data_IF_992692233330
#
_entry.id   IF_992692233330
#
_cell.length_a   1.000
_cell.length_b   1.000
_cell.length_c   1.000
_cell.angle_alpha   90.00
_cell.angle_beta   90.00
_cell.angle_gamma   90.00
#
_symmetry.space_group_name_H-M   'P 1'
#
loop_
_entity.id
_entity.type
_entity.pdbx_description
1 polymer ?
#
# COMPACT_ATOMS: atom_id res chain seq x y z
N UNK A 1 -14.79 27.13 -4.30
CA UNK A 1 -14.26 26.45 -4.38
C UNK A 1 -15.49 25.63 -4.85
N UNK A 2 -15.50 24.93 -5.38
CA UNK A 2 -16.24 23.53 -6.11
C UNK A 2 -16.78 22.63 -5.09
N UNK A 3 -17.98 22.83 -5.02
CA UNK A 3 -18.40 21.18 -4.00
C UNK A 3 -18.01 20.21 -4.43
N UNK A 4 -17.29 19.50 -3.55
CA UNK A 4 -17.15 17.79 -4.26
C UNK A 4 -18.63 17.31 -4.37
N UNK A 5 -19.13 16.67 -5.58
CA UNK A 5 -19.56 16.33 -5.95
C UNK A 5 -20.17 14.45 -6.05
N UNK A 6 -20.93 14.04 -5.86
CA UNK A 6 -21.06 12.70 -5.76
C UNK A 6 -20.31 11.90 -6.65
N UNK A 7 -20.49 12.46 -8.40
CA UNK A 7 -19.78 12.18 -9.19
C UNK A 7 -17.88 11.98 -8.85
N UNK A 8 -17.56 12.91 -8.25
CA UNK A 8 -15.94 12.95 -8.02
C UNK A 8 -16.22 12.21 -6.88
N UNK A 9 -16.46 11.95 -6.04
CA UNK A 9 -16.59 10.53 -5.10
C UNK A 9 -16.56 9.26 -5.50
N UNK A 10 -17.62 8.96 -6.23
CA UNK A 10 -17.36 7.79 -7.29
C UNK A 10 -16.41 7.66 -7.95
N UNK A 11 -15.86 8.44 -9.05
CA UNK A 11 -14.65 8.24 -9.44
C UNK A 11 -13.40 8.35 -8.79
N UNK A 12 -13.29 9.03 -7.60
CA UNK A 12 -11.98 8.89 -6.42
C UNK A 12 -12.02 7.22 -5.86
N UNK A 13 -13.25 6.87 -5.70
CA UNK A 13 -13.47 5.49 -5.30
C UNK A 13 -13.01 4.29 -6.17
N UNK A 14 -13.28 4.98 -7.50
CA UNK A 14 -13.35 3.51 -8.34
C UNK A 14 -11.80 3.81 -8.22
N UNK A 15 -10.93 4.93 -8.58
CA UNK A 15 -9.59 5.00 -8.84
C UNK A 15 -8.52 4.72 -7.75
N UNK A 16 -8.99 4.74 -6.51
CA UNK A 16 -8.39 4.15 -5.23
C UNK A 16 -7.97 2.44 -5.17
N UNK A 17 -9.56 1.86 -6.02
CA UNK A 17 -9.67 0.37 -5.88
C UNK A 17 -8.95 0.53 -6.83
N UNK A 18 -8.61 0.33 -8.15
CA UNK A 18 -7.62 0.28 -8.87
C UNK A 18 -6.27 0.54 -9.01
N UNK A 19 -6.10 1.63 -8.00
CA UNK A 19 -4.61 1.48 -7.45
C UNK A 19 -4.14 0.39 -6.57
N UNK A 20 -5.08 0.25 -6.06
CA UNK A 20 -4.87 -0.91 -4.45
C UNK A 20 -4.44 -1.99 -5.35
N UNK A 21 -5.53 -2.49 -6.24
CA UNK A 21 -5.70 -3.69 -6.73
C UNK A 21 -4.18 -3.72 -7.72
N UNK A 22 -4.14 -2.95 -8.72
CA UNK A 22 -2.42 -3.09 -8.76
C UNK A 22 -1.30 -3.04 -7.65
N UNK A 23 -1.58 -2.35 -7.03
CA UNK A 23 -0.73 -2.42 -6.00
C UNK A 23 -0.17 -3.68 -5.40
N UNK A 24 -1.80 -4.60 -5.10
CA UNK A 24 -1.71 -5.80 -4.69
C UNK A 24 -1.29 -6.92 -5.85
N UNK A 25 -1.61 -6.58 -6.82
CA UNK A 25 -1.19 -7.71 -8.08
C UNK A 25 0.51 -7.69 -8.42
N UNK A 26 0.81 -6.54 -8.26
CA UNK A 26 2.14 -5.99 -8.68
C UNK A 26 2.96 -6.83 -7.28
N UNK A 27 2.45 -6.32 -6.30
CA UNK A 27 3.37 -6.60 -5.08
C UNK A 27 3.31 -8.17 -4.97
N UNK A 28 2.37 -9.06 -5.45
CA UNK A 28 2.05 -10.50 -5.08
C UNK A 28 2.94 -11.36 -6.53
N UNK A 29 2.77 -10.24 -7.47
CA UNK A 29 3.62 -11.25 -8.53
C UNK A 29 5.21 -10.42 -8.58
N UNK A 30 5.33 -10.00 -7.52
CA UNK A 30 6.99 -9.67 -7.75
C UNK A 30 7.42 -8.59 -9.02
N UNK A 31 6.19 -7.66 -9.80
CA UNK A 31 6.46 -7.02 -10.73
C UNK A 31 6.81 -5.66 -10.10
N UNK A 32 8.11 -5.35 -9.36
CA UNK A 32 8.69 -4.35 -9.05
C UNK A 32 8.52 -2.81 -9.58
N UNK A 33 8.99 -3.01 -10.97
CA UNK A 33 9.02 -2.12 -12.22
C UNK A 33 7.92 -1.41 -12.50
N UNK A 34 6.35 -2.17 -11.98
CA UNK A 34 5.38 -1.83 -12.28
C UNK A 34 4.74 -0.79 -11.17
N UNK A 35 5.07 -1.04 -10.16
CA UNK A 35 4.70 -1.08 -9.10
C UNK A 35 5.44 0.82 -9.19
N UNK A 36 6.62 0.96 -9.12
CA UNK A 36 7.22 2.21 -9.54
C UNK A 36 6.58 2.84 -10.15
N UNK A 37 5.88 2.53 -11.53
CA UNK A 37 5.89 3.19 -13.14
C UNK A 37 4.47 3.28 -13.06
N UNK A 38 3.09 2.65 -12.38
CA UNK A 38 2.17 2.72 -12.53
C UNK A 38 1.22 3.12 -11.23
N UNK A 39 2.14 2.65 -9.81
CA UNK A 39 1.30 2.78 -8.90
C UNK A 39 1.86 3.60 -7.64
N UNK A 40 3.15 4.31 -7.83
CA UNK A 40 3.95 4.99 -6.88
C UNK A 40 4.05 6.22 -7.50
N UNK A 41 3.82 6.91 -6.39
CA UNK A 41 4.27 8.28 -6.59
C UNK A 41 5.21 8.76 -6.49
N UNK A 42 5.63 9.88 -7.42
CA UNK A 42 7.47 10.17 -7.21
C UNK A 42 7.78 10.60 -5.80
N UNK A 43 6.72 11.18 -4.51
CA UNK A 43 7.13 11.71 -3.48
C UNK A 43 6.11 10.26 -2.58
N UNK A 44 6.77 9.73 -1.77
CA UNK A 44 6.62 8.24 -1.25
C UNK A 44 6.33 8.49 0.25
N UNK A 45 5.52 7.83 1.17
CA UNK A 45 5.36 8.54 2.98
C UNK A 45 5.08 7.20 3.45
N UNK A 46 5.63 6.41 3.95
CA UNK A 46 5.77 5.42 4.30
C UNK A 46 5.63 5.94 5.96
N UNK A 47 4.49 5.54 7.00
CA UNK A 47 4.67 5.62 7.74
C UNK A 47 4.20 4.18 8.74
N UNK A 48 4.81 3.73 9.39
CA UNK A 48 5.24 2.49 10.00
C UNK A 48 5.36 2.76 11.82
N UNK A 49 5.36 4.04 12.00
CA UNK A 49 5.32 4.37 13.18
C UNK A 49 4.59 3.11 14.68
N UNK A 50 3.68 3.72 14.03
CA UNK A 50 2.56 2.54 15.07
C UNK A 50 3.01 1.25 15.29
N UNK A 51 3.64 0.31 14.35
CA UNK A 51 3.95 -1.02 14.84
C UNK A 51 5.24 -1.07 14.36
N UNK A 52 6.21 -0.23 14.30
CA UNK A 52 7.85 -0.83 14.59
C UNK A 52 8.58 0.08 15.17
N UNK A 53 7.67 1.69 16.08
CA UNK A 53 8.73 2.34 16.77
C UNK A 53 9.46 3.31 15.79
N UNK A 54 9.30 2.80 14.47
CA UNK A 54 10.48 3.87 13.13
C UNK A 54 9.95 5.05 12.99
N UNK A 55 10.38 6.26 12.81
CA UNK A 55 10.08 7.39 12.04
C UNK A 55 9.49 7.11 10.92
N UNK A 56 8.75 8.10 10.46
CA UNK A 56 7.77 8.25 9.48
C UNK A 56 9.37 8.44 8.19
N UNK A 57 8.90 7.56 7.06
CA UNK A 57 10.25 7.48 5.90
C UNK A 57 9.47 8.43 4.82
N UNK A 58 10.54 9.49 4.46
CA UNK A 58 10.26 10.09 2.90
C UNK A 58 10.96 9.55 1.87
N UNK A 59 10.67 8.54 0.94
CA UNK A 59 10.53 7.71 0.38
C UNK A 59 10.49 7.95 -1.50
N UNK A 60 11.53 8.07 -2.21
CA UNK A 60 10.92 7.70 -3.60
C UNK A 60 10.16 6.47 -3.92
N UNK A 61 9.42 6.61 -4.84
CA UNK A 61 8.79 5.13 -5.15
C UNK A 61 9.80 4.15 -5.90
N UNK A 62 10.87 4.14 -5.73
CA UNK A 62 12.05 3.41 -6.39
C UNK A 62 12.32 2.94 -5.04
N UNK A 63 12.42 4.28 -4.20
CA UNK A 63 13.09 3.12 -3.04
C UNK A 63 12.51 2.32 -1.84
N UNK A 64 10.76 2.83 -2.37
CA UNK A 64 10.03 1.89 -1.58
C UNK A 64 10.18 0.77 -2.35
N UNK A 65 9.98 0.25 -3.53
CA UNK A 65 9.96 -0.74 -3.93
C UNK A 65 11.56 -1.57 -3.71
N UNK A 66 12.27 -1.14 -3.85
CA UNK A 66 13.38 -2.02 -3.17
C UNK A 66 13.51 -2.05 -2.22
N UNK A 67 13.35 -1.23 -1.04
CA UNK A 67 13.01 -1.68 0.27
C UNK A 67 12.30 -3.08 0.35
N UNK A 68 10.74 -2.63 -0.28
CA UNK A 68 10.24 -4.43 -0.10
C UNK A 68 10.52 -5.17 -0.47
N UNK A 69 10.85 -5.14 -1.85
CA UNK A 69 11.30 -6.14 -2.21
C UNK A 69 12.68 -7.09 -1.20
N UNK A 70 13.86 -6.42 -0.78
CA UNK A 70 14.65 -6.79 0.58
C UNK A 70 13.90 -7.28 1.54
N UNK A 71 12.97 -7.04 1.70
CA UNK A 71 11.90 -7.70 3.07
C UNK A 71 11.23 -9.45 2.41
N UNK A 72 10.63 -8.65 1.21
CA UNK A 72 10.41 -10.37 0.36
C UNK A 72 11.26 -11.23 0.71
N UNK A 73 12.22 -10.92 0.15
CA UNK A 73 13.58 -11.89 0.20
C UNK A 73 14.22 -12.21 1.26
N UNK A 74 14.12 -11.32 2.09
CA UNK A 74 14.65 -11.92 3.68
C UNK A 74 13.27 -12.67 4.44
N UNK A 75 11.93 -12.68 4.29
CA UNK A 75 11.20 -13.34 4.66
C UNK A 75 10.82 -14.46 3.62
N UNK A 76 11.74 -15.55 2.88
CA UNK A 76 11.70 -16.46 1.93
C UNK A 76 11.37 -16.66 0.66
N UNK A 77 10.75 -15.22 -0.15
CA UNK A 77 10.49 -14.98 -1.63
C UNK A 77 8.76 -14.77 -1.69
N UNK A 78 7.81 -15.20 -0.95
CA UNK A 78 6.70 -15.59 -1.27
C UNK A 78 5.73 -15.00 -0.21
N UNK A 79 5.55 -14.03 -0.35
CA UNK A 79 4.38 -13.19 0.45
C UNK A 79 3.15 -12.78 -0.62
N UNK A 80 2.26 -12.94 -0.21
CA UNK A 80 0.45 -12.65 -0.48
C UNK A 80 0.17 -11.52 0.13
N UNK A 81 -0.90 -10.44 -0.15
CA UNK A 81 -1.52 -9.56 0.37
C UNK A 81 -2.47 -9.55 -0.08
N UNK A 82 -4.08 -9.87 0.66
CA UNK A 82 -5.37 -9.78 0.86
C UNK A 82 -6.00 -8.24 0.88
N UNK A 83 -6.39 -7.53 -0.01
CA UNK A 83 -7.25 -6.50 0.15
C UNK A 83 -8.76 -7.13 0.74
N UNK A 84 -9.02 -6.50 1.32
CA UNK A 84 -10.54 -6.81 1.99
C UNK A 84 -11.62 -5.95 2.19
N UNK A 85 -10.94 -4.25 2.08
CA UNK A 85 -12.06 -3.39 2.07
C UNK A 85 -11.12 -2.25 2.09
N UNK A 86 -11.55 -1.22 1.42
CA UNK A 86 -11.38 0.24 1.43
C UNK A 86 -11.77 1.45 1.92
N UNK A 87 -12.16 1.90 3.34
CA UNK A 87 -13.09 2.40 4.22
C UNK A 87 -13.55 3.60 4.47
N UNK A 88 -12.31 4.27 3.50
CA UNK A 88 -12.80 5.73 3.32
C UNK A 88 -11.70 6.16 2.39
N UNK A 89 -12.34 7.18 1.00
CA UNK A 89 -11.11 7.75 0.51
C UNK A 89 -11.35 9.32 1.93
N UNK A 90 -9.95 9.61 2.53
CA UNK A 90 -9.72 11.05 3.37
C UNK A 90 -10.31 12.01 2.09
N UNK A 91 -10.67 12.98 2.46
CA UNK A 91 -10.80 14.15 2.02
C UNK A 91 -9.80 14.31 0.67
N UNK A 92 -9.93 15.09 -0.37
CA UNK A 92 -8.89 15.33 -1.70
C UNK A 92 -7.18 15.51 -0.81
N UNK A 93 -7.48 16.00 0.36
CA UNK A 93 -6.05 16.75 1.01
C UNK A 93 -4.87 15.16 2.36
N UNK A 94 -5.59 13.88 1.81
CA UNK A 94 -5.11 12.77 2.82
C UNK A 94 -5.48 11.54 2.05
N UNK A 95 -4.48 10.79 1.30
CA UNK A 95 -5.22 9.59 1.41
C UNK A 95 -3.81 8.50 2.43
N UNK A 96 -4.83 8.18 3.29
CA UNK A 96 -4.13 6.77 3.84
C UNK A 96 -4.63 5.36 3.57
N UNK A 97 -3.06 5.18 2.83
CA UNK A 97 -4.21 3.63 3.13
C UNK A 97 -3.43 1.95 3.84
N UNK A 98 -4.39 1.83 4.77
CA UNK A 98 -3.99 1.06 5.63
C UNK A 98 -3.99 -0.15 5.02
N UNK A 99 -2.64 -1.10 4.83
CA UNK A 99 -2.28 -2.65 4.58
C UNK A 99 -2.44 -3.51 5.42
N UNK A 100 -3.61 -4.21 5.65
CA UNK A 100 -3.21 -5.22 6.46
C UNK A 100 -2.72 -6.18 5.65
N UNK A 101 -0.98 -6.23 5.89
CA UNK A 101 -0.32 -7.57 5.88
C UNK A 101 -0.97 -8.70 6.26
N UNK A 102 -0.74 -9.98 5.69
CA UNK A 102 -1.13 -11.43 6.52
C UNK A 102 -0.78 -12.10 5.51
N UNK A 103 0.85 -12.47 6.00
CA UNK A 103 1.78 -13.51 5.15
C UNK A 103 1.08 -15.02 5.71
N UNK A 104 0.57 -15.53 4.71
CA UNK A 104 0.26 -17.01 4.69
C UNK A 104 1.14 -17.68 4.59
N UNK A 105 2.26 -17.60 5.63
CA UNK A 105 3.35 -18.92 5.18
C UNK A 105 3.17 -19.86 6.33
N UNK A 106 4.26 -21.09 6.51
CA UNK A 106 4.25 -21.89 8.02
C UNK A 106 4.59 -21.63 9.12
N UNK A 107 4.88 -19.72 9.03
CA UNK A 107 5.63 -19.28 10.37
C UNK A 107 4.57 -18.16 10.46
N UNK A 108 2.91 -18.54 11.30
CA UNK A 108 2.27 -17.76 11.70
C UNK A 108 2.93 -16.64 12.25
N UNK A 109 2.47 -15.37 11.40
CA UNK A 109 3.20 -13.77 12.47
C UNK A 109 1.98 -13.31 12.53
N UNK A 110 1.18 -13.74 13.75
CA UNK A 110 -0.14 -13.26 13.96
C UNK A 110 0.18 -11.86 14.46
N UNK A 111 -0.45 -10.85 13.54
CA UNK A 111 -0.50 -9.00 13.94
C UNK A 111 -1.19 -9.25 14.30
N UNK A 112 -1.54 -9.29 16.00
CA UNK A 112 -3.05 -8.72 16.76
C UNK A 112 -3.00 -7.43 16.56
N UNK A 113 -3.39 -6.54 16.48
CA UNK A 113 -4.03 -5.12 16.36
C UNK A 113 -4.22 -5.23 18.01
N UNK A 114 -3.86 -4.25 19.02
CA UNK A 114 -4.67 -3.47 20.96
C UNK A 114 -5.73 -3.47 20.38
#
# INVERSE_FOLDING_TARGET
MASYQVMDYLLDRANIHDVVTKMTEHFNTQQWDKLVDEVFAENFVTDLSAYFGTPVRHLTGKETAAHWKDVVEALGGELIHIVSTCVKPPSPSTAALFLFMSAAGPNHINFQPP
#
